data_IF_262117266031
#
_entry.id   IF_262117266031
#
_cell.length_a   1.000
_cell.length_b   1.000
_cell.length_c   1.000
_cell.angle_alpha   90.00
_cell.angle_beta   90.00
_cell.angle_gamma   90.00
#
_symmetry.space_group_name_H-M   'P 1'
#
loop_
_entity.id
_entity.type
_entity.pdbx_description
1 polymer ?
#
# COMPACT_ATOMS: atom_id res chain seq x y z
N UNK A 1 -35.09 -60.00 19.40
CA UNK A 1 -35.28 -58.68 19.34
C UNK A 1 -33.98 -57.92 18.33
N UNK A 2 -34.60 -57.64 17.16
CA UNK A 2 -33.82 -57.33 15.88
C UNK A 2 -33.51 -55.76 16.49
N UNK A 3 -32.09 -55.33 16.62
CA UNK A 3 -31.41 -54.04 16.49
C UNK A 3 -30.95 -53.47 15.03
N UNK A 4 -31.73 -53.20 14.55
CA UNK A 4 -31.49 -52.65 12.95
C UNK A 4 -30.65 -51.47 13.81
N UNK A 5 -29.20 -51.30 13.02
CA UNK A 5 -28.14 -50.34 13.24
C UNK A 5 -28.25 -49.33 12.45
N UNK A 6 -29.07 -48.21 12.67
CA UNK A 6 -29.05 -47.42 11.58
C UNK A 6 -27.44 -46.39 11.12
N UNK A 7 -26.86 -46.83 10.27
CA UNK A 7 -26.13 -46.19 9.45
C UNK A 7 -26.13 -44.83 9.22
N UNK A 8 -25.67 -43.37 9.15
CA UNK A 8 -25.91 -42.10 8.99
C UNK A 8 -26.02 -42.13 7.52
N UNK A 9 -27.20 -42.13 7.13
CA UNK A 9 -26.65 -41.77 5.38
C UNK A 9 -26.01 -40.96 4.92
N UNK A 10 -25.35 -41.25 4.23
CA UNK A 10 -24.27 -40.45 3.78
C UNK A 10 -24.99 -39.66 2.36
N UNK A 11 -25.41 -38.35 2.57
CA UNK A 11 -25.93 -37.30 1.65
C UNK A 11 -24.82 -37.55 0.29
N UNK A 12 -25.25 -38.07 -0.32
CA UNK A 12 -24.07 -37.84 -1.76
C UNK A 12 -24.33 -36.33 -1.87
N UNK A 13 -22.37 -36.06 -1.75
CA UNK A 13 -21.50 -34.66 -1.86
C UNK A 13 -22.17 -34.72 -2.96
N UNK A 14 -22.58 -33.61 -3.79
CA UNK A 14 -23.17 -33.35 -4.95
C UNK A 14 -21.56 -33.17 -5.38
N UNK A 15 -21.38 -33.43 -6.93
CA UNK A 15 -19.68 -32.94 -6.89
C UNK A 15 -20.03 -31.85 -7.92
N UNK A 16 -18.80 -31.18 -7.31
CA UNK A 16 -18.72 -29.66 -7.74
C UNK A 16 -17.60 -29.42 -9.08
N UNK A 17 -17.38 -28.16 -9.41
CA UNK A 17 -16.43 -27.88 -10.53
C UNK A 17 -15.41 -27.32 -9.37
N UNK A 18 -13.97 -27.64 -9.20
CA UNK A 18 -12.80 -27.86 -8.61
C UNK A 18 -12.31 -26.38 -8.98
N UNK A 19 -12.63 -25.96 -10.68
CA UNK A 19 -11.78 -24.84 -11.50
C UNK A 19 -12.75 -23.57 -10.75
N UNK A 20 -13.75 -23.61 -10.62
CA UNK A 20 -15.16 -23.14 -10.35
C UNK A 20 -14.74 -22.50 -8.88
N UNK A 21 -14.59 -23.37 -8.16
CA UNK A 21 -14.28 -23.07 -6.51
C UNK A 21 -13.18 -22.40 -6.62
N UNK A 22 -11.74 -23.05 -7.29
CA UNK A 22 -10.43 -22.05 -7.15
C UNK A 22 -10.88 -20.51 -7.71
N UNK A 23 -12.09 -20.20 -8.60
CA UNK A 23 -12.24 -18.83 -9.21
C UNK A 23 -12.31 -18.37 -7.97
N UNK A 24 -13.60 -18.69 -7.49
CA UNK A 24 -14.51 -18.24 -6.68
C UNK A 24 -14.50 -17.99 -5.53
N UNK A 25 -12.61 -18.71 -4.70
CA UNK A 25 -13.12 -18.75 -3.25
C UNK A 25 -12.80 -17.54 -2.71
N UNK A 26 -13.12 -16.91 -2.24
CA UNK A 26 -12.93 -15.61 -0.88
C UNK A 26 -13.03 -14.52 -2.28
N UNK A 27 -13.43 -14.74 -3.46
CA UNK A 27 -14.22 -13.85 -4.34
C UNK A 27 -16.04 -13.50 -4.74
N UNK A 28 -16.72 -12.03 -4.92
CA UNK A 28 -17.63 -11.65 -4.92
C UNK A 28 -17.07 -11.08 -6.34
N UNK A 29 -17.63 -11.41 -7.62
CA UNK A 29 -17.48 -11.14 -8.99
C UNK A 29 -18.21 -11.32 -9.55
N UNK A 30 -17.89 -10.03 -10.42
CA UNK A 30 -19.40 -9.90 -12.13
C UNK A 30 -19.24 -11.06 -12.56
N UNK A 31 -20.22 -11.18 -13.25
CA UNK A 31 -20.31 -12.57 -14.52
C UNK A 31 -18.94 -12.33 -15.58
N UNK A 32 -18.97 -11.05 -15.88
CA UNK A 32 -18.08 -10.85 -16.75
C UNK A 32 -16.49 -11.45 -16.37
N UNK A 33 -16.65 -11.37 -15.37
CA UNK A 33 -15.50 -11.49 -14.55
C UNK A 33 -15.08 -13.21 -14.36
N UNK A 34 -16.28 -13.90 -14.78
CA UNK A 34 -16.10 -15.11 -14.36
C UNK A 34 -15.89 -15.92 -16.08
N UNK A 35 -14.72 -16.99 -16.55
CA UNK A 35 -14.07 -17.51 -17.47
C UNK A 35 -15.57 -18.63 -17.20
N UNK A 36 -16.73 -18.71 -17.09
CA UNK A 36 -17.17 -20.21 -16.95
C UNK A 36 -18.58 -19.61 -17.73
N UNK A 37 -19.06 -21.20 -18.68
CA UNK A 37 -20.57 -20.77 -19.39
C UNK A 37 -21.70 -20.28 -17.83
N UNK A 38 -22.62 -19.63 -18.77
CA UNK A 38 -23.89 -19.44 -17.20
C UNK A 38 -24.84 -20.19 -17.01
N UNK A 39 -24.89 -21.68 -17.86
CA UNK A 39 -25.49 -23.01 -17.58
C UNK A 39 -24.23 -23.62 -16.22
N UNK A 40 -23.00 -23.78 -16.52
CA UNK A 40 -22.17 -24.20 -15.14
C UNK A 40 -22.83 -23.59 -14.15
N UNK A 41 -22.49 -22.30 -14.22
CA UNK A 41 -23.01 -21.26 -12.95
C UNK A 41 -24.42 -21.57 -12.28
N UNK A 42 -25.46 -21.34 -13.03
CA UNK A 42 -26.53 -21.59 -12.81
C UNK A 42 -26.62 -23.08 -12.33
N UNK A 43 -26.22 -23.85 -12.48
CA UNK A 43 -26.06 -25.75 -12.02
C UNK A 43 -25.59 -25.26 -10.78
N UNK A 44 -24.57 -25.07 -10.75
CA UNK A 44 -23.69 -24.63 -9.22
C UNK A 44 -24.93 -23.62 -8.40
N UNK A 45 -25.46 -22.89 -9.22
CA UNK A 45 -26.76 -22.05 -7.98
C UNK A 45 -27.68 -22.68 -7.40
N UNK A 46 -28.10 -23.67 -8.08
CA UNK A 46 -29.47 -24.93 -7.73
C UNK A 46 -28.71 -25.68 -6.79
N UNK A 47 -27.00 -25.68 -6.93
CA UNK A 47 -26.71 -27.27 -6.26
C UNK A 47 -26.59 -26.39 -4.85
N UNK A 48 -26.22 -24.74 -4.41
CA UNK A 48 -26.12 -24.39 -3.75
C UNK A 48 -24.41 -23.84 -3.05
N UNK A 49 -24.13 -24.28 -4.49
CA UNK A 49 -22.40 -24.33 -4.17
C UNK A 49 -21.91 -22.70 -4.55
N UNK A 50 -22.77 -21.97 -5.38
CA UNK A 50 -22.65 -20.57 -5.85
C UNK A 50 -23.97 -19.80 -4.98
N UNK A 51 -23.81 -19.04 -4.78
CA UNK A 51 -24.32 -17.60 -4.21
C UNK A 51 -24.68 -16.67 -5.09
N UNK A 52 -25.80 -16.10 -5.23
CA UNK A 52 -25.80 -14.30 -6.14
C UNK A 52 -26.10 -13.50 -5.38
N UNK A 53 -26.11 -12.44 -5.55
CA UNK A 53 -26.36 -10.79 -4.64
C UNK A 53 -26.06 -10.12 -5.07
N UNK A 54 -27.29 -8.79 -5.38
CA UNK A 54 -27.60 -8.20 -6.47
C UNK A 54 -26.70 -6.83 -5.66
N UNK A 55 -25.80 -6.08 -7.07
CA UNK A 55 -24.68 -5.55 -6.59
C UNK A 55 -25.09 -3.92 -6.22
N UNK A 56 -26.43 -3.29 -5.94
CA UNK A 56 -26.76 -2.24 -5.42
C UNK A 56 -28.52 -3.19 -4.79
N UNK A 57 -28.30 -2.20 -3.02
CA UNK A 57 -29.49 -2.47 -2.43
C UNK A 57 -29.81 -1.08 -1.81
N UNK A 58 -31.20 -0.46 -1.98
CA UNK A 58 -31.52 0.57 -1.22
C UNK A 58 -30.36 1.87 -1.12
N UNK A 59 -29.80 1.90 -2.18
CA UNK A 59 -28.52 3.18 -2.54
C UNK A 59 -27.58 2.59 -1.74
N UNK A 60 -27.42 1.70 -1.65
CA UNK A 60 -26.17 1.28 -1.44
C UNK A 60 -25.58 0.04 -2.08
N UNK A 61 -24.14 0.29 -2.63
CA UNK A 61 -23.37 -0.43 -3.67
C UNK A 61 -23.20 -1.92 -2.71
N UNK A 62 -22.88 -2.62 -2.75
CA UNK A 62 -22.27 -4.14 -2.31
C UNK A 62 -20.86 -4.34 -2.55
N UNK A 63 -20.12 -4.06 -3.84
CA UNK A 63 -19.40 -3.94 -4.17
C UNK A 63 -17.97 -2.75 -3.58
N UNK A 64 -18.23 -1.53 -3.30
CA UNK A 64 -17.49 -0.73 -3.23
C UNK A 64 -18.14 0.25 -1.40
N UNK A 65 -19.06 -0.20 -1.21
CA UNK A 65 -19.86 0.19 0.17
C UNK A 65 -20.46 2.09 -0.16
N UNK A 66 -20.29 2.11 -1.45
CA UNK A 66 -21.10 3.84 -1.71
C UNK A 66 -22.12 3.89 -0.86
N UNK A 67 -22.70 5.42 -0.73
CA UNK A 67 -23.79 5.70 -0.25
C UNK A 67 -24.06 6.79 -0.58
N UNK A 68 -22.96 7.35 -1.37
CA UNK A 68 -23.18 8.56 -1.94
C UNK A 68 -24.57 8.86 -3.16
N UNK A 69 -25.40 9.20 -2.84
CA UNK A 69 -26.19 9.38 -4.10
C UNK A 69 -25.97 10.57 -5.07
N UNK A 70 -25.04 11.19 -5.23
CA UNK A 70 -24.38 11.95 -6.53
C UNK A 70 -23.64 10.96 -7.36
N UNK A 71 -23.38 9.67 -6.52
CA UNK A 71 -22.35 8.62 -7.19
C UNK A 71 -23.32 7.49 -7.87
N UNK A 72 -24.84 7.66 -7.67
CA UNK A 72 -25.53 6.85 -8.38
C UNK A 72 -26.55 7.75 -9.92
N UNK A 73 -26.57 6.65 -10.82
CA UNK A 73 -27.02 6.96 -12.03
C UNK A 73 -28.12 5.83 -12.27
N UNK A 74 -29.22 6.81 -13.14
CA UNK A 74 -30.31 5.80 -13.35
C UNK A 74 -30.38 6.06 -14.83
N UNK A 75 -30.30 5.09 -15.21
CA UNK A 75 -30.66 4.75 -16.89
C UNK A 75 -31.92 3.93 -17.35
N UNK A 76 -32.66 3.82 -18.81
CA UNK A 76 -33.21 2.68 -19.42
C UNK A 76 -32.40 1.34 -19.22
N UNK A 77 -32.45 0.68 -19.06
CA UNK A 77 -31.42 -0.65 -18.62
C UNK A 77 -31.88 -1.73 -19.86
N UNK A 78 -31.16 -1.96 -21.01
CA UNK A 78 -31.32 -2.78 -22.22
C UNK A 78 -31.46 -4.73 -21.48
N UNK A 79 -31.00 -4.63 -19.98
CA UNK A 79 -30.64 -5.70 -19.20
C UNK A 79 -32.03 -6.45 -18.63
N UNK A 80 -32.72 -5.29 -18.17
CA UNK A 80 -33.93 -6.13 -16.99
C UNK A 80 -35.41 -4.95 -17.87
N UNK A 81 -35.07 -4.02 -18.77
CA UNK A 81 -35.68 -3.86 -19.76
C UNK A 81 -36.34 -2.45 -18.68
N UNK A 82 -36.15 -2.38 -17.49
CA UNK A 82 -36.69 -1.15 -16.58
C UNK A 82 -35.21 0.61 -16.12
N UNK A 83 -36.27 1.18 -15.59
CA UNK A 83 -34.98 2.11 -15.19
C UNK A 83 -33.94 1.68 -14.43
N UNK A 84 -32.52 1.34 -14.24
CA UNK A 84 -32.17 0.82 -13.00
C UNK A 84 -30.84 1.72 -12.41
N UNK A 85 -30.37 1.89 -11.79
CA UNK A 85 -29.71 2.26 -11.31
C UNK A 85 -28.29 2.19 -11.05
N UNK A 86 -26.99 2.38 -11.43
CA UNK A 86 -25.56 1.78 -10.77
C UNK A 86 -24.82 3.01 -10.47
N UNK A 87 -23.76 2.19 -9.98
CA UNK A 87 -22.63 2.90 -8.99
C UNK A 87 -21.55 3.41 -10.05
N UNK A 88 -21.31 4.59 -9.97
CA UNK A 88 -20.20 5.45 -10.59
C UNK A 88 -18.94 5.36 -9.75
N UNK A 89 -18.88 5.15 -8.51
CA UNK A 89 -17.60 5.07 -8.04
C UNK A 89 -16.88 3.78 -8.04
N UNK A 90 -17.34 2.94 -8.68
CA UNK A 90 -16.40 1.97 -8.98
C UNK A 90 -16.55 1.05 -10.01
N UNK A 91 -17.13 2.32 -11.73
CA UNK A 91 -17.17 1.82 -13.08
C UNK A 91 -15.84 1.08 -13.15
N UNK A 92 -15.13 1.90 -13.31
CA UNK A 92 -13.53 1.07 -13.77
C UNK A 92 -13.42 -0.33 -13.67
N UNK A 93 -13.79 -0.57 -12.34
CA UNK A 93 -14.17 -2.31 -12.72
C UNK A 93 -15.40 -3.04 -13.32
N UNK A 94 -15.87 -2.59 -13.72
CA UNK A 94 -16.98 -3.06 -14.57
C UNK A 94 -18.17 -2.60 -13.86
N UNK A 95 -19.52 -2.33 -14.45
CA UNK A 95 -20.53 -1.50 -13.78
C UNK A 95 -21.42 -2.35 -12.58
N UNK A 96 -21.85 -1.88 -11.79
CA UNK A 96 -22.41 -2.44 -11.01
C UNK A 96 -24.26 -1.78 -10.93
N UNK A 97 -24.78 -2.13 -10.83
CA UNK A 97 -26.59 -2.18 -11.31
C UNK A 97 -27.56 -2.61 -10.47
N UNK A 98 -28.47 -2.13 -9.93
CA UNK A 98 -29.18 -3.13 -9.30
C UNK A 98 -29.50 -4.57 -9.68
N UNK A 99 -29.83 -4.71 -10.89
CA UNK A 99 -29.70 -5.64 -11.97
C UNK A 99 -28.83 -6.52 -12.07
N UNK A 100 -27.63 -6.13 -11.96
CA UNK A 100 -25.98 -6.86 -11.93
C UNK A 100 -26.07 -7.61 -10.64
N UNK A 101 -25.69 -9.02 -11.00
CA UNK A 101 -25.30 -10.05 -9.79
C UNK A 101 -24.03 -10.16 -9.45
N UNK A 102 -23.89 -10.07 -8.71
CA UNK A 102 -21.99 -10.90 -7.98
C UNK A 102 -22.52 -12.25 -7.50
N UNK A 103 -20.80 -12.63 -7.97
CA UNK A 103 -21.67 -14.38 -7.64
C UNK A 103 -19.87 -14.66 -6.37
N UNK A 104 -20.68 -15.41 -5.42
CA UNK A 104 -19.58 -15.80 -4.79
C UNK A 104 -19.85 -17.48 -4.13
N UNK A 105 -18.64 -17.52 -4.29
CA UNK A 105 -18.65 -19.09 -3.51
C UNK A 105 -19.35 -19.28 -2.18
N UNK A 106 -20.01 -20.44 -2.05
CA UNK A 106 -21.08 -20.89 -0.57
C UNK A 106 -20.40 -22.53 -0.60
N UNK A 107 -19.78 -23.25 -1.46
CA UNK A 107 -19.80 -24.48 -1.42
C UNK A 107 -18.55 -24.77 -0.16
N UNK A 108 -17.78 -26.08 -0.46
CA UNK A 108 -17.12 -27.10 0.79
C UNK A 108 -15.72 -25.74 0.42
N UNK A 109 -14.88 -25.31 1.85
CA UNK A 109 -14.21 -24.56 1.92
C UNK A 109 -12.61 -24.97 0.96
N UNK A 110 -11.56 -24.41 0.45
CA UNK A 110 -10.71 -24.93 -0.44
C UNK A 110 -9.66 -24.96 1.04
N UNK A 111 -8.49 -25.98 0.76
CA UNK A 111 -7.32 -26.39 1.87
C UNK A 111 -6.44 -25.94 0.73
N UNK A 112 -5.39 -24.91 1.22
CA UNK A 112 -4.08 -24.62 0.60
C UNK A 112 -3.20 -25.86 0.95
N UNK A 113 -2.67 -26.71 0.05
CA UNK A 113 -1.61 -27.51 0.41
C UNK A 113 0.02 -26.62 0.66
N UNK A 114 -0.01 -25.72 1.91
CA UNK A 114 1.16 -25.41 2.56
C UNK A 114 2.39 -26.28 2.90
N UNK A 115 3.88 -26.53 2.40
CA UNK A 115 4.65 -27.40 2.98
C UNK A 115 5.14 -26.67 4.35
N UNK A 116 5.80 -27.64 5.00
CA UNK A 116 6.16 -27.68 6.37
C UNK A 116 7.15 -26.34 6.27
N UNK A 117 7.88 -26.24 5.29
CA UNK A 117 9.13 -25.14 5.08
C UNK A 117 8.93 -24.41 4.17
N UNK A 118 8.38 -23.64 4.25
CA UNK A 118 7.29 -22.48 3.21
C UNK A 118 8.43 -21.01 3.35
N UNK A 119 9.58 -20.63 3.70
CA UNK A 119 10.43 -19.86 4.13
C UNK A 119 11.51 -19.93 3.67
N UNK A 120 12.69 -18.72 2.81
CA UNK A 120 14.02 -19.48 2.15
C UNK A 120 14.41 -17.65 2.32
N UNK A 121 14.64 -16.99 3.62
CA UNK A 121 15.06 -15.70 3.44
C UNK A 121 16.23 -15.99 4.75
N UNK A 122 17.33 -15.75 4.47
CA UNK A 122 18.91 -16.42 4.95
C UNK A 122 19.08 -14.36 6.18
N UNK A 123 18.31 -13.16 5.82
CA UNK A 123 18.81 -12.19 6.45
C UNK A 123 18.71 -12.50 7.51
N UNK A 124 19.24 -11.05 8.41
CA UNK A 124 19.32 -11.20 9.96
C UNK A 124 18.59 -9.98 10.22
N UNK A 125 17.80 -9.72 11.30
CA UNK A 125 16.94 -8.74 11.59
C UNK A 125 18.05 -7.94 12.64
N UNK A 126 18.05 -6.74 12.95
CA UNK A 126 18.15 -6.26 14.00
C UNK A 126 17.11 -6.23 15.11
N UNK A 127 17.67 -5.92 16.27
CA UNK A 127 16.89 -6.47 17.74
C UNK A 127 15.48 -5.33 17.55
N UNK A 128 15.41 -4.31 17.16
CA UNK A 128 14.07 -3.50 17.12
C UNK A 128 13.34 -4.51 16.13
N UNK A 129 13.85 -4.81 14.88
CA UNK A 129 13.28 -5.34 13.45
C UNK A 129 12.64 -6.53 14.45
N UNK A 130 13.83 -7.49 15.13
CA UNK A 130 13.15 -8.80 15.49
C UNK A 130 11.96 -8.57 16.55
N UNK A 131 12.17 -7.82 17.59
CA UNK A 131 10.92 -7.01 18.44
C UNK A 131 9.83 -6.78 17.61
N UNK A 132 9.74 -6.47 17.05
CA UNK A 132 8.68 -5.82 15.73
C UNK A 132 8.14 -6.91 14.94
N UNK A 133 9.07 -7.96 14.66
CA UNK A 133 8.80 -9.67 13.93
C UNK A 133 7.69 -10.35 14.90
N UNK A 134 8.54 -10.63 15.91
CA UNK A 134 7.71 -11.04 17.01
C UNK A 134 6.25 -10.97 17.22
N UNK A 135 6.27 -9.55 17.24
CA UNK A 135 5.30 -8.70 17.71
C UNK A 135 3.83 -8.85 16.66
N UNK A 136 4.43 -8.80 15.35
CA UNK A 136 3.65 -9.34 14.22
C UNK A 136 3.20 -10.73 14.30
N UNK A 137 3.86 -11.61 14.19
CA UNK A 137 3.85 -13.31 14.49
C UNK A 137 2.50 -13.06 15.15
N UNK A 138 2.53 -12.80 16.42
CA UNK A 138 1.77 -13.11 17.74
C UNK A 138 0.57 -12.93 17.49
N UNK A 139 0.68 -11.18 16.39
CA UNK A 139 -0.67 -10.29 16.35
C UNK A 139 -1.57 -11.53 15.01
N UNK A 140 -0.86 -12.12 14.41
CA UNK A 140 -0.77 -13.27 13.03
C UNK A 140 -1.40 -14.28 13.69
N UNK A 141 -0.78 -15.26 14.74
CA UNK A 141 -1.35 -16.35 14.86
C UNK A 141 -2.75 -15.86 16.20
N UNK A 142 -3.06 -14.71 16.95
CA UNK A 142 -4.19 -14.52 17.74
C UNK A 142 -4.79 -13.62 17.49
N UNK A 143 -5.06 -13.10 15.92
CA UNK A 143 -5.99 -12.98 14.94
C UNK A 143 -6.70 -11.12 16.32
N UNK A 144 -5.03 -10.38 15.97
CA UNK A 144 -5.37 -9.12 16.59
C UNK A 144 -5.14 -7.81 15.32
N UNK A 145 -5.56 -6.69 15.96
CA UNK A 145 -5.28 -5.45 15.33
C UNK A 145 -3.86 -5.03 15.93
N UNK A 146 -2.74 -4.29 15.01
CA UNK A 146 -1.32 -4.12 15.57
C UNK A 146 -0.93 -3.08 14.28
N UNK A 147 -0.95 -1.58 14.66
CA UNK A 147 0.02 -1.00 14.28
C UNK A 147 1.81 -1.38 14.73
N UNK A 148 2.59 -1.45 13.10
CA UNK A 148 4.01 -1.66 13.21
C UNK A 148 3.98 -0.03 12.65
N UNK A 149 4.68 0.88 13.61
CA UNK A 149 5.03 2.15 13.47
C UNK A 149 6.51 2.30 13.27
N UNK A 150 6.93 1.87 11.72
CA UNK A 150 8.30 1.78 11.26
C UNK A 150 8.46 3.30 10.48
N UNK A 151 10.06 3.52 10.87
CA UNK A 151 10.66 5.00 9.91
C UNK A 151 11.15 4.78 9.28
N UNK A 152 11.35 5.47 8.04
CA UNK A 152 11.51 5.01 5.99
C UNK A 152 13.00 4.45 6.36
N UNK A 153 13.05 3.28 5.53
CA UNK A 153 14.08 2.71 5.70
C UNK A 153 14.41 1.89 6.75
N UNK A 154 13.63 1.49 7.62
CA UNK A 154 13.64 0.18 8.66
C UNK A 154 13.19 -1.14 8.55
N UNK A 155 13.56 -1.38 7.21
CA UNK A 155 13.09 -2.83 6.77
C UNK A 155 11.93 -3.63 6.99
N UNK A 156 10.98 -2.51 6.65
CA UNK A 156 9.15 -2.98 6.87
C UNK A 156 8.92 -4.73 6.69
N UNK A 157 9.34 -4.65 5.23
CA UNK A 157 8.84 -6.21 4.93
C UNK A 157 9.66 -7.80 5.11
N UNK A 158 11.11 -7.10 5.71
CA UNK A 158 11.32 -8.22 6.10
C UNK A 158 10.73 -8.70 7.67
N UNK A 159 10.43 -7.85 8.45
CA UNK A 159 9.82 -7.57 9.61
C UNK A 159 8.18 -8.53 9.99
N UNK A 160 7.84 -8.62 8.37
CA UNK A 160 6.57 -9.35 8.29
C UNK A 160 6.88 -10.92 7.91
N UNK A 161 7.91 -11.31 7.50
CA UNK A 161 8.20 -13.05 7.11
C UNK A 161 7.93 -13.75 8.26
N UNK A 162 8.63 -13.48 9.15
CA UNK A 162 7.91 -14.59 10.19
C UNK A 162 6.61 -14.71 10.71
N UNK A 163 6.04 -13.74 10.42
CA UNK A 163 4.49 -13.64 10.99
C UNK A 163 3.75 -14.35 9.98
N UNK A 164 3.92 -13.68 8.51
CA UNK A 164 3.44 -14.40 6.97
C UNK A 164 3.38 -15.78 7.45
N UNK A 165 4.99 -16.73 7.50
CA UNK A 165 5.49 -17.81 7.59
C UNK A 165 4.76 -18.54 8.56
N UNK A 166 4.62 -18.21 10.20
CA UNK A 166 3.62 -18.77 11.13
C UNK A 166 1.95 -18.41 10.34
N UNK A 167 1.35 -17.58 10.22
CA UNK A 167 0.15 -18.26 9.55
C UNK A 167 -0.01 -18.63 8.30
N UNK A 168 0.58 -18.75 7.61
CA UNK A 168 0.85 -19.69 6.26
C UNK A 168 0.95 -21.32 6.79
N UNK A 169 1.73 -21.19 7.96
CA UNK A 169 1.85 -23.35 8.65
C UNK A 169 0.75 -23.31 9.41
N UNK A 170 0.29 -21.99 9.82
CA UNK A 170 -1.72 -22.47 10.52
C UNK A 170 -2.52 -22.22 9.50
N UNK A 171 -2.36 -22.58 7.78
CA UNK A 171 -3.37 -22.49 7.14
C UNK A 171 -4.06 -21.39 6.74
N UNK A 172 -3.61 -20.10 7.31
CA UNK A 172 -4.33 -18.99 7.33
C UNK A 172 -3.78 -18.62 6.00
N UNK A 173 -5.10 -17.58 5.21
CA UNK A 173 -4.92 -17.18 3.90
C UNK A 173 -4.25 -15.79 4.35
N UNK A 174 -3.23 -14.72 3.32
CA UNK A 174 -3.03 -13.90 3.94
C UNK A 174 -2.75 -12.80 2.66
N UNK A 175 -3.20 -11.10 2.70
CA UNK A 175 -3.02 -10.19 1.65
C UNK A 175 -2.37 -8.97 2.16
N UNK A 176 -1.01 -8.49 1.55
CA UNK A 176 -0.28 -7.76 1.62
C UNK A 176 -1.29 -6.32 0.59
N UNK A 177 -1.64 -5.15 1.10
CA UNK A 177 -2.65 -4.02 0.52
C UNK A 177 -1.90 -2.88 0.18
N UNK A 178 -1.58 -2.55 -0.68
CA UNK A 178 -0.78 -1.23 -0.64
C UNK A 178 -1.75 -0.11 -2.00
N UNK A 179 -1.68 1.13 -1.57
CA UNK A 179 -2.59 1.67 -2.52
C UNK A 179 -1.89 1.78 -3.71
N UNK A 180 -0.78 1.50 -4.61
CA UNK A 180 0.24 1.80 -5.32
C UNK A 180 0.49 0.57 -6.02
N UNK A 181 0.72 0.61 -7.36
CA UNK A 181 0.50 -0.58 -8.07
C UNK A 181 2.42 -0.70 -8.53
N UNK A 182 3.22 0.34 -8.50
CA UNK A 182 4.57 0.01 -8.56
C UNK A 182 5.62 -0.88 -6.83
N UNK A 183 4.87 -0.41 -6.01
CA UNK A 183 4.75 -1.46 -4.10
C UNK A 183 4.75 -2.61 -4.94
N UNK A 184 3.42 -2.58 -5.32
CA UNK A 184 2.86 -4.19 -5.94
C UNK A 184 4.04 -5.38 -6.46
N UNK A 185 4.51 -4.28 -7.46
CA UNK A 185 5.33 -4.58 -8.38
C UNK A 185 6.74 -5.18 -7.90
N UNK A 186 7.33 -4.46 -6.59
CA UNK A 186 8.26 -3.97 -6.04
C UNK A 186 8.36 -5.37 -5.15
N UNK A 187 7.38 -5.66 -4.38
CA UNK A 187 7.18 -6.78 -3.58
C UNK A 187 6.81 -8.26 -3.87
N UNK A 188 6.31 -8.47 -4.79
CA UNK A 188 5.84 -9.55 -5.37
C UNK A 188 6.84 -10.59 -5.62
N UNK A 189 8.14 -9.38 -6.29
CA UNK A 189 9.20 -10.65 -6.92
C UNK A 189 10.42 -11.01 -5.35
N UNK A 190 9.86 -10.10 -4.30
CA UNK A 190 10.71 -10.19 -2.92
C UNK A 190 10.16 -11.28 -2.01
N UNK A 191 8.73 -11.41 -2.12
CA UNK A 191 7.81 -11.98 -1.37
C UNK A 191 8.05 -13.75 -2.05
N UNK A 192 8.23 -13.61 -3.64
CA UNK A 192 8.40 -14.99 -4.30
C UNK A 192 10.20 -15.48 -3.72
N UNK A 193 10.45 -14.60 -3.57
CA UNK A 193 12.19 -15.29 -3.70
C UNK A 193 12.10 -16.06 -1.79
N UNK A 194 11.53 -14.93 -1.03
CA UNK A 194 11.02 -15.06 0.56
C UNK A 194 10.71 -16.45 1.13
N UNK A 195 9.63 -16.73 -0.17
CA UNK A 195 8.57 -18.07 0.01
C UNK A 195 8.63 -19.03 -1.57
N UNK A 196 9.74 -19.28 -1.56
CA UNK A 196 8.95 -19.80 -3.21
C UNK A 196 8.70 -21.22 -2.81
N UNK A 197 8.55 -21.86 -1.95
CA UNK A 197 7.77 -23.18 -1.75
C UNK A 197 6.09 -23.23 -1.83
N UNK A 198 5.68 -21.47 -1.67
CA UNK A 198 4.14 -21.58 -2.03
C UNK A 198 4.08 -20.52 -3.24
N UNK A 199 2.55 -20.47 -3.67
CA UNK A 199 1.99 -19.40 -4.85
C UNK A 199 1.84 -18.05 -3.86
N UNK A 200 2.42 -17.00 -4.76
CA UNK A 200 2.10 -15.99 -4.13
C UNK A 200 1.71 -14.73 -5.77
N UNK A 201 0.39 -14.68 -5.19
CA UNK A 201 -0.19 -13.63 -6.21
C UNK A 201 -0.21 -12.39 -6.36
N UNK A 202 0.39 -11.05 -7.28
CA UNK A 202 0.71 -10.37 -7.38
C UNK A 202 -0.63 -9.34 -8.20
N UNK A 203 -1.60 -9.32 -7.85
CA UNK A 203 -3.11 -8.26 -7.99
C UNK A 203 -3.29 -6.82 -8.49
N UNK A 204 -3.16 -6.05 -9.35
CA UNK A 204 -2.90 -4.92 -9.79
C UNK A 204 -4.01 -4.86 -10.95
N UNK A 205 -4.24 -3.38 -11.33
CA UNK A 205 -4.75 -3.15 -12.34
C UNK A 205 -4.16 -4.01 -13.90
N UNK A 206 -4.79 -4.67 -14.80
CA UNK A 206 -3.75 -5.33 -15.69
C UNK A 206 -2.79 -6.96 -15.79
N UNK A 207 -3.22 -7.33 -13.97
CA UNK A 207 -2.18 -7.89 -13.55
C UNK A 207 -2.48 -9.75 -14.39
N UNK A 208 -2.09 -10.54 -14.50
CA UNK A 208 -2.09 -11.40 -15.23
C UNK A 208 -2.08 -12.82 -13.73
N UNK A 209 -1.85 -12.59 -12.49
CA UNK A 209 -2.35 -12.80 -11.47
C UNK A 209 -3.32 -12.98 -11.29
N UNK A 210 -4.63 -11.88 -12.03
CA UNK A 210 -5.99 -11.89 -11.44
C UNK A 210 -6.76 -12.53 -11.41
N UNK A 211 -6.86 -14.49 -11.48
CA UNK A 211 -7.59 -14.95 -11.54
C UNK A 211 -7.11 -16.18 -10.30
N UNK A 212 -5.88 -15.70 -9.90
CA UNK A 212 -4.49 -16.92 -9.08
C UNK A 212 -5.28 -17.10 -8.01
N UNK A 213 -5.85 -17.99 -7.57
CA UNK A 213 -5.47 -18.61 -6.04
C UNK A 213 -4.31 -19.13 -5.37
N UNK A 214 -3.82 -18.01 -4.81
CA UNK A 214 -2.76 -18.07 -3.55
C UNK A 214 -2.81 -18.14 -2.11
N UNK A 215 -2.49 -18.77 -1.34
CA UNK A 215 -2.19 -18.62 0.57
C UNK A 215 -1.76 -17.12 0.75
N UNK A 216 -0.64 -16.66 0.00
CA UNK A 216 -0.50 -15.71 0.07
C UNK A 216 -0.32 -14.62 -1.47
N UNK A 217 -0.92 -13.04 -0.93
CA UNK A 217 -1.26 -12.70 -2.06
C UNK A 217 -0.73 -10.46 -1.58
N UNK A 218 -0.14 -9.90 -2.64
CA UNK A 218 0.12 -8.94 -2.68
C UNK A 218 -0.82 -7.89 -3.68
N UNK A 219 -1.12 -6.77 -3.28
CA UNK A 219 -2.48 -6.18 -3.81
C UNK A 219 -2.73 -5.00 -3.91
N UNK A 220 -3.07 -4.02 -5.13
CA UNK A 220 -3.55 -2.86 -4.77
C UNK A 220 -4.50 -2.99 -3.60
N UNK A 221 -5.02 -1.89 -2.85
CA UNK A 221 -5.94 -1.69 -2.34
C UNK A 221 -7.85 -1.72 -2.89
N UNK A 222 -7.62 -1.32 -4.44
CA UNK A 222 -8.71 -1.37 -5.42
C UNK A 222 -9.00 -3.05 -5.17
N UNK A 223 -8.17 -3.89 -5.07
CA UNK A 223 -8.36 -5.17 -6.21
C UNK A 223 -8.71 -5.70 -4.50
N UNK A 224 -9.00 -5.41 -3.45
CA UNK A 224 -9.96 -5.82 -2.38
C UNK A 224 -11.22 -6.13 -2.79
N UNK A 225 -11.86 -4.49 -3.79
CA UNK A 225 -13.26 -5.14 -4.08
C UNK A 225 -13.57 -6.02 -4.46
N UNK A 226 -12.90 -7.22 -4.90
CA UNK A 226 -13.30 -8.35 -5.69
C UNK A 226 -13.10 -9.57 -4.22
N UNK A 227 -13.15 -9.12 -3.25
CA UNK A 227 -12.60 -9.73 -2.30
C UNK A 227 -13.92 -10.18 -1.22
N UNK A 228 -14.42 -11.26 -0.54
CA UNK A 228 -15.45 -11.01 0.74
C UNK A 228 -15.16 -11.98 1.30
N UNK A 229 -14.68 -12.03 2.38
CA UNK A 229 -14.47 -12.88 3.47
C UNK A 229 -13.38 -13.85 3.52
N UNK A 230 -12.22 -13.43 2.89
CA UNK A 230 -10.89 -14.09 1.85
C UNK A 230 -10.15 -14.52 2.52
N UNK A 231 -9.46 -13.57 3.58
CA UNK A 231 -7.89 -13.11 3.76
C UNK A 231 -8.23 -13.36 5.67
N UNK A 232 -7.64 -14.23 6.39
CA UNK A 232 -7.90 -14.47 7.61
C UNK A 232 -6.42 -13.39 8.53
N UNK A 233 -5.35 -12.83 7.24
CA UNK A 233 -5.00 -11.23 8.02
C UNK A 233 -4.89 -10.65 6.31
N UNK A 234 -4.68 -9.77 6.97
CA UNK A 234 -4.56 -8.49 6.35
C UNK A 234 -3.33 -7.40 6.68
N UNK A 235 -2.65 -6.88 5.89
CA UNK A 235 -1.48 -6.28 6.32
C UNK A 235 -1.82 -4.55 5.36
N UNK A 236 -2.13 -3.74 6.00
CA UNK A 236 -2.00 -2.87 5.15
C UNK A 236 -0.66 -1.70 4.87
N UNK A 237 0.09 -1.82 3.81
CA UNK A 237 1.08 -0.71 3.70
C UNK A 237 0.77 0.02 3.16
N UNK A 238 1.19 1.48 3.57
CA UNK A 238 1.51 2.75 3.58
C UNK A 238 -0.39 3.58 3.31
N UNK A 239 -0.72 3.30 5.04
CA UNK A 239 -1.77 3.22 5.56
C UNK A 239 -2.48 5.17 5.23
N UNK A 240 -1.47 5.51 5.18
CA UNK A 240 -1.43 7.12 4.82
C UNK A 240 -1.46 7.77 3.49
N UNK A 241 -1.22 6.79 2.67
CA UNK A 241 -0.95 6.88 1.36
C UNK A 241 -1.79 7.39 0.38
N UNK A 242 -2.47 8.30 -0.37
CA UNK A 242 -3.60 8.55 -0.99
C UNK A 242 -3.42 7.28 -2.14
N UNK A 243 -4.52 7.11 -2.51
CA UNK A 243 -6.14 7.26 -2.25
C UNK A 243 -6.74 6.51 -1.23
N UNK A 244 -5.67 5.72 -0.44
CA UNK A 244 -6.11 5.13 0.78
C UNK A 244 -6.78 6.12 1.83
N UNK A 245 -5.56 6.96 2.24
CA UNK A 245 -5.78 7.20 3.45
C UNK A 245 -7.38 8.47 3.56
N UNK A 246 -7.75 8.56 2.20
CA UNK A 246 -8.73 9.65 1.99
C UNK A 246 -9.93 9.21 1.11
N UNK A 247 -10.26 8.15 0.93
CA UNK A 247 -11.18 7.16 0.18
C UNK A 247 -11.72 5.88 0.81
N UNK A 248 -13.32 6.56 1.36
CA UNK A 248 -13.92 5.63 2.36
C UNK A 248 -14.17 3.77 1.92
N UNK A 249 -14.25 3.96 0.32
CA UNK A 249 -14.73 2.47 -0.49
C UNK A 249 -13.27 2.12 -0.66
N UNK A 250 -12.00 2.63 -0.41
CA UNK A 250 -10.77 1.21 -0.37
C UNK A 250 -10.93 0.46 1.29
N UNK A 251 -11.39 1.36 2.71
CA UNK A 251 -11.92 1.12 3.76
C UNK A 251 -12.09 -0.14 3.95
N UNK A 252 -13.91 0.08 2.86
CA UNK A 252 -14.58 -0.97 3.01
C UNK A 252 -14.42 -2.09 2.02
N UNK A 253 -13.72 -1.85 1.39
CA UNK A 253 -12.73 -3.19 0.74
C UNK A 253 -11.75 -4.22 1.05
N UNK A 254 -11.18 -3.51 1.89
CA UNK A 254 -10.21 -4.38 2.97
C UNK A 254 -11.18 -4.91 3.96
N UNK A 255 -12.26 -4.13 4.80
CA UNK A 255 -12.93 -5.04 6.03
C UNK A 255 -14.02 -5.68 5.47
N UNK A 256 -14.92 -5.04 4.17
CA UNK A 256 -15.54 -6.81 2.99
C UNK A 256 -14.10 -7.73 2.89
N UNK A 257 -12.97 -8.04 2.78
CA UNK A 257 -11.99 -8.56 2.08
C UNK A 257 -11.76 -9.57 3.30
N UNK A 258 -11.23 -8.82 4.24
CA UNK A 258 -10.91 -10.00 5.55
C UNK A 258 -12.22 -10.57 5.90
N UNK A 259 -11.80 -11.59 6.80
CA UNK A 259 -12.18 -12.96 7.32
C UNK A 259 -13.43 -12.28 8.61
N UNK A 260 -14.38 -12.42 9.54
CA UNK A 260 -14.86 -12.03 10.66
C UNK A 260 -14.30 -11.82 11.54
N UNK A 261 -12.98 -13.37 11.89
CA UNK A 261 -12.00 -13.43 12.53
C UNK A 261 -11.18 -13.08 11.83
N UNK A 262 -10.04 -11.82 11.57
CA UNK A 262 -9.06 -11.70 11.25
C UNK A 262 -8.25 -11.03 11.74
N UNK A 263 -6.81 -10.92 11.39
CA UNK A 263 -5.47 -10.20 12.23
C UNK A 263 -5.58 -8.70 11.23
N UNK A 264 -5.67 -7.59 11.46
CA UNK A 264 -5.01 -6.66 10.38
C UNK A 264 -4.15 -5.92 11.19
N UNK A 265 -3.41 -5.58 9.80
CA UNK A 265 -1.82 -5.12 10.39
C UNK A 265 -1.78 -3.58 9.96
N UNK A 266 -1.28 -2.56 10.44
CA UNK A 266 -1.01 -1.28 9.82
C UNK A 266 0.44 -0.96 9.89
N UNK A 267 0.84 -0.89 8.35
CA UNK A 267 2.34 -0.77 8.42
C UNK A 267 2.52 0.80 7.81
N UNK A 268 3.15 1.95 8.74
CA UNK A 268 3.34 2.93 8.47
C UNK A 268 4.39 3.52 9.01
N UNK A 269 5.42 4.47 8.17
CA UNK A 269 6.23 5.81 8.98
C UNK A 269 5.44 6.77 9.95
N UNK A 270 4.13 7.09 8.58
CA UNK A 270 3.95 8.43 9.33
C UNK A 270 2.09 8.16 9.59
N UNK A 271 2.02 7.42 10.67
CA UNK A 271 0.04 7.09 11.45
C UNK A 271 -0.19 8.68 11.57
N UNK A 272 -1.40 8.41 11.14
CA UNK A 272 -2.93 9.36 11.57
C UNK A 272 -2.80 10.15 12.76
N UNK A 273 -2.84 11.25 12.72
CA UNK A 273 -3.25 11.56 14.49
C UNK A 273 -4.07 10.92 14.94
N UNK A 274 -5.22 10.38 14.69
CA UNK A 274 -6.10 9.55 15.15
C UNK A 274 -5.17 8.12 15.84
N UNK A 275 -5.03 7.27 14.73
CA UNK A 275 -4.11 6.17 15.14
C UNK A 275 -3.26 6.14 16.03
N UNK A 276 -2.86 7.27 16.33
CA UNK A 276 -1.87 8.33 17.43
C UNK A 276 -2.19 7.81 18.79
N UNK A 277 -3.26 8.71 18.45
CA UNK A 277 -4.64 8.98 19.38
C UNK A 277 -4.83 7.43 20.76
N UNK A 278 -5.12 6.57 19.58
CA UNK A 278 -5.76 5.12 20.03
C UNK A 278 -4.43 4.38 20.24
N UNK A 279 -3.28 4.05 19.79
CA UNK A 279 -2.08 3.75 20.35
C UNK A 279 -2.16 4.58 21.90
N UNK A 280 -1.93 6.13 22.07
CA UNK A 280 -1.70 6.67 23.53
C UNK A 280 -2.52 6.27 24.43
N UNK A 281 -4.05 5.57 24.43
CA UNK A 281 -4.83 5.29 24.84
C UNK A 281 -4.92 4.02 25.48
N UNK A 282 -4.23 3.05 24.40
CA UNK A 282 -3.51 1.69 24.62
C UNK A 282 -5.05 0.90 23.82
N UNK A 283 -6.02 1.67 23.19
CA UNK A 283 -7.03 0.77 22.12
C UNK A 283 -6.58 0.78 21.29
N UNK A 284 -5.48 0.34 20.38
CA UNK A 284 -4.37 0.43 19.21
C UNK A 284 -3.61 -0.27 19.64
N UNK A 285 -3.05 -1.67 19.40
CA UNK A 285 -1.42 -1.86 20.14
C UNK A 285 -0.28 -1.70 18.78
N UNK A 286 0.39 -1.06 19.66
CA UNK A 286 1.58 -1.18 18.13
C UNK A 286 2.85 -1.60 19.26
N UNK A 287 3.93 -1.51 17.79
CA UNK A 287 4.98 -1.44 18.00
C UNK A 287 5.97 -0.37 17.07
N UNK A 288 6.94 0.17 17.53
CA UNK A 288 7.64 1.10 17.11
C UNK A 288 9.08 0.16 16.86
N UNK A 289 9.58 0.49 15.18
CA UNK A 289 10.80 0.57 14.61
C UNK A 289 11.59 1.79 14.41
N UNK A 290 12.38 2.27 16.01
CA UNK A 290 11.69 4.05 14.98
C UNK A 290 13.43 4.10 14.57
N UNK A 291 14.42 2.73 14.69
CA UNK A 291 16.10 3.23 13.83
C UNK A 291 15.53 2.41 12.23
N UNK A 292 16.65 3.11 11.36
CA UNK A 292 17.01 2.03 10.10
C UNK A 292 17.53 1.03 10.67
N UNK A 293 17.73 -0.14 9.71
CA UNK A 293 18.18 -1.27 9.41
C UNK A 293 20.03 -0.87 10.02
N UNK A 294 20.67 -0.12 9.22
CA UNK A 294 21.69 0.27 9.24
C UNK A 294 21.99 0.86 10.78
N UNK A 295 21.04 1.31 11.50
CA UNK A 295 21.14 1.76 13.24
C UNK A 295 21.86 3.63 12.81
N UNK A 296 21.85 4.13 11.66
CA UNK A 296 21.85 5.53 11.78
C UNK A 296 20.17 6.43 11.52
N UNK A 297 20.89 7.55 11.74
CA UNK A 297 19.54 8.72 12.79
C UNK A 297 18.87 8.76 11.26
N UNK A 298 17.77 9.27 11.22
CA UNK A 298 17.09 9.89 9.96
C UNK A 298 17.34 11.25 10.18
N UNK A 299 18.26 11.92 8.64
CA UNK A 299 18.34 13.27 8.95
C UNK A 299 17.26 14.18 9.48
N UNK A 300 17.55 15.03 9.77
CA UNK A 300 16.44 16.15 10.00
C UNK A 300 16.57 17.35 9.18
N UNK A 301 15.38 17.57 8.96
CA UNK A 301 15.36 18.87 7.70
C UNK A 301 15.97 19.99 8.49
N UNK A 302 16.65 20.90 7.41
CA UNK A 302 16.91 22.57 7.69
C UNK A 302 15.81 23.18 7.40
N UNK A 303 14.88 24.13 8.14
CA UNK A 303 14.04 25.52 7.07
C UNK A 303 15.38 26.07 6.71
N UNK A 304 15.38 26.55 5.64
CA UNK A 304 15.84 27.80 5.10
C UNK A 304 14.88 28.64 4.63
N UNK A 305 14.71 30.22 4.95
CA UNK A 305 13.53 30.88 4.14
C UNK A 305 14.48 31.20 2.78
N UNK A 306 13.18 31.17 1.87
CA UNK A 306 13.70 31.64 0.19
C UNK A 306 13.18 33.04 -0.04
N UNK A 307 12.45 34.00 0.68
CA UNK A 307 11.19 34.55 -0.10
C UNK A 307 10.32 34.50 -0.97
N UNK A 308 9.35 35.25 -1.67
CA UNK A 308 8.52 34.70 -2.84
C UNK A 308 9.51 33.94 -3.59
N UNK A 309 9.52 33.10 -3.71
CA UNK A 309 10.54 31.36 -4.49
C UNK A 309 9.33 31.50 -5.90
N UNK A 310 8.24 31.41 -5.37
CA UNK A 310 7.39 31.55 -6.83
C UNK A 310 7.21 32.93 -7.70
N UNK A 311 6.96 33.94 -7.06
CA UNK A 311 7.29 34.86 -7.86
C UNK A 311 8.70 35.56 -8.47
N UNK A 312 9.87 35.00 -8.38
CA UNK A 312 10.97 35.08 -8.62
C UNK A 312 11.13 34.21 -9.40
N UNK A 313 10.74 32.57 -10.02
CA UNK A 313 10.58 31.59 -10.89
C UNK A 313 9.68 32.57 -11.68
N UNK A 314 8.52 32.57 -11.35
CA UNK A 314 7.78 33.76 -12.31
C UNK A 314 8.80 34.44 -13.65
N UNK A 315 9.62 35.60 -12.34
CA UNK A 315 10.53 36.18 -12.72
C UNK A 315 11.71 35.70 -13.74
N UNK A 316 12.18 34.69 -13.95
CA UNK A 316 12.84 33.27 -14.50
C UNK A 316 14.00 34.00 -13.55
N UNK A 317 14.10 33.62 -12.89
CA UNK A 317 14.98 34.00 -11.88
C UNK A 317 14.93 32.92 -10.22
N UNK A 318 16.30 32.21 -9.93
CA UNK A 318 16.29 30.96 -8.70
C UNK A 318 16.20 31.96 -7.56
N UNK A 319 15.81 31.87 -6.64
CA UNK A 319 15.90 32.24 -5.37
C UNK A 319 17.57 31.79 -4.51
N UNK A 320 17.98 32.98 -4.43
CA UNK A 320 19.69 32.76 -3.96
C UNK A 320 19.90 31.71 -2.81
N UNK A 321 18.89 31.28 -1.50
CA UNK A 321 19.61 30.00 -0.98
C UNK A 321 19.41 28.90 -1.96
N UNK A 322 18.59 28.59 -2.85
CA UNK A 322 18.13 27.70 -3.66
C UNK A 322 19.10 27.35 -4.57
N UNK A 323 19.80 28.50 -5.37
CA UNK A 323 20.75 28.24 -6.30
C UNK A 323 22.22 27.99 -5.51
N UNK A 324 22.66 28.66 -4.65
CA UNK A 324 23.72 28.20 -3.62
C UNK A 324 23.75 26.98 -3.15
N UNK A 325 22.53 26.27 -2.68
CA UNK A 325 22.23 24.70 -2.82
C UNK A 325 22.39 24.10 -3.75
N UNK A 326 21.61 24.15 -4.67
CA UNK A 326 22.07 23.36 -5.52
C UNK A 326 23.41 23.45 -6.13
N UNK A 327 24.19 24.43 -6.65
CA UNK A 327 25.82 24.73 -7.07
C UNK A 327 26.05 23.76 -6.01
N UNK A 328 26.43 23.79 -5.20
CA UNK A 328 27.22 23.41 -4.32
C UNK A 328 26.97 21.64 -4.54
N UNK A 329 25.67 21.21 -4.23
CA UNK A 329 25.61 19.99 -4.51
C UNK A 329 26.56 19.40 -6.01
N UNK A 330 25.86 20.32 -7.26
CA UNK A 330 26.32 19.81 -8.36
C UNK A 330 27.94 19.44 -8.41
N UNK A 331 28.93 20.90 -8.16
CA UNK A 331 30.05 20.71 -8.15
C UNK A 331 30.78 19.57 -7.46
N UNK A 332 29.62 19.48 -5.77
CA UNK A 332 30.20 17.87 -5.28
C UNK A 332 30.10 16.56 -5.34
N UNK A 333 29.11 16.70 -6.93
CA UNK A 333 28.95 15.23 -7.58
C UNK A 333 28.02 14.61 -6.49
N UNK A 334 27.20 15.32 -5.87
CA UNK A 334 26.26 14.71 -4.79
C UNK A 334 24.62 14.95 -5.95
N UNK A 335 24.12 13.48 -5.91
CA UNK A 335 22.64 13.50 -6.53
C UNK A 335 21.86 14.37 -5.66
N UNK A 336 20.86 15.25 -6.59
CA UNK A 336 19.91 15.82 -5.64
C UNK A 336 18.50 15.64 -6.17
N UNK A 337 17.76 15.48 -5.41
CA UNK A 337 15.78 15.75 -5.62
C UNK A 337 15.61 17.03 -5.18
N UNK A 338 14.69 17.66 -6.13
CA UNK A 338 14.03 18.70 -5.90
C UNK A 338 12.95 19.22 -5.96
N UNK A 339 11.84 18.91 -5.12
CA UNK A 339 10.69 18.63 -5.07
C UNK A 339 9.65 19.98 -4.89
N UNK A 340 9.12 20.15 -6.11
CA UNK A 340 7.73 21.24 -6.30
C UNK A 340 6.14 20.70 -5.71
N UNK A 341 5.74 21.94 -5.53
CA UNK A 341 4.37 21.22 -5.41
C UNK A 341 3.58 21.57 -6.12
N UNK A 342 4.10 21.33 -7.67
CA UNK A 342 2.63 21.31 -8.51
C UNK A 342 3.58 21.15 -10.04
N UNK A 343 3.17 20.62 -10.54
CA UNK A 343 3.78 20.19 -12.06
C UNK A 343 3.62 21.80 -12.43
N UNK A 344 3.01 22.36 -12.32
CA UNK A 344 3.21 23.92 -13.26
C UNK A 344 4.39 24.64 -12.81
N UNK A 345 4.38 24.82 -11.79
CA UNK A 345 5.66 25.73 -10.74
C UNK A 345 7.10 24.75 -11.32
N UNK A 346 6.84 23.27 -11.31
CA UNK A 346 8.38 22.85 -11.73
C UNK A 346 8.49 23.46 -12.89
N UNK A 347 7.73 23.06 -13.98
CA UNK A 347 7.55 23.59 -15.33
C UNK A 347 8.45 24.89 -15.87
N UNK A 348 7.53 25.67 -14.46
CA UNK A 348 7.96 27.49 -14.19
C UNK A 348 9.44 27.10 -14.12
N UNK A 349 10.02 26.28 -13.43
CA UNK A 349 11.61 27.05 -12.59
C UNK A 349 12.48 25.67 -13.51
N UNK A 350 12.11 24.84 -14.37
CA UNK A 350 12.54 23.74 -15.54
C UNK A 350 13.63 24.67 -16.05
N UNK A 351 13.83 25.68 -16.78
CA UNK A 351 14.74 26.16 -17.67
C UNK A 351 15.06 26.89 -16.81
N UNK A 352 15.78 27.44 -15.78
CA UNK A 352 16.56 27.76 -14.56
C UNK A 352 17.55 26.66 -14.40
N UNK A 353 16.94 25.22 -14.37
CA UNK A 353 17.75 23.96 -13.82
C UNK A 353 18.20 23.59 -14.75
N UNK A 354 19.39 23.87 -15.48
CA UNK A 354 19.31 23.78 -17.30
C UNK A 354 20.05 21.91 -17.29
N UNK A 355 20.64 21.68 -16.08
CA UNK A 355 21.61 20.10 -15.86
C UNK A 355 20.66 19.59 -15.29
N UNK A 356 19.38 19.59 -14.89
CA UNK A 356 18.28 18.83 -14.02
C UNK A 356 17.14 18.41 -14.44
N UNK A 357 16.68 17.34 -15.15
CA UNK A 357 15.60 17.22 -16.01
C UNK A 357 14.11 16.83 -15.01
N UNK A 358 13.55 17.05 -15.47
CA UNK A 358 12.02 17.09 -14.75
C UNK A 358 11.53 15.46 -14.67
N UNK A 359 10.71 14.97 -13.45
CA UNK A 359 10.20 13.80 -13.40
C UNK A 359 8.57 14.12 -13.06
N UNK A 360 7.43 13.60 -13.05
CA UNK A 360 5.96 13.66 -12.62
C UNK A 360 5.48 12.30 -12.77
N UNK A 361 4.53 12.64 -12.55
CA UNK A 361 3.37 10.78 -12.26
C UNK A 361 3.27 10.31 -14.16
N UNK A 362 2.90 11.05 -14.36
CA UNK A 362 2.38 10.98 -15.86
C UNK A 362 3.64 10.83 -17.11
N UNK A 363 4.84 11.40 -16.69
CA UNK A 363 6.18 11.62 -17.60
C UNK A 363 6.24 10.33 -18.09
N UNK A 364 6.56 10.23 -19.49
CA UNK A 364 6.48 8.87 -20.73
C UNK A 364 8.19 8.11 -19.80
N UNK A 365 8.94 8.65 -20.02
CA UNK A 365 10.65 8.24 -19.67
C UNK A 365 10.76 8.47 -18.10
N UNK A 366 9.80 8.38 -17.54
CA UNK A 366 9.93 8.36 -16.07
C UNK A 366 11.13 7.12 -15.27
N UNK A 367 10.73 6.06 -15.65
CA UNK A 367 11.54 4.71 -15.42
C UNK A 367 13.29 4.74 -15.45
N UNK A 368 12.88 5.38 -16.75
CA UNK A 368 14.29 5.67 -17.29
C UNK A 368 15.22 6.79 -16.65
N UNK A 369 14.84 7.86 -16.28
CA UNK A 369 15.20 8.79 -15.66
C UNK A 369 15.58 8.48 -14.48
N UNK A 370 14.96 7.90 -13.98
CA UNK A 370 14.91 7.32 -12.02
C UNK A 370 15.70 6.69 -12.02
N UNK A 371 16.10 5.75 -13.54
CA UNK A 371 17.58 4.69 -13.33
C UNK A 371 18.34 5.86 -13.71
N UNK A 372 19.01 6.47 -14.65
CA UNK A 372 20.33 7.04 -14.78
C UNK A 372 20.31 7.95 -13.58
N UNK A 373 19.66 8.50 -13.37
CA UNK A 373 19.87 8.83 -11.86
C UNK A 373 20.63 8.13 -10.74
N UNK A 374 19.95 6.70 -10.52
CA UNK A 374 21.11 5.66 -10.06
C UNK A 374 22.04 5.61 -9.87
N UNK A 375 22.51 5.18 -11.60
CA UNK A 375 23.58 4.74 -11.87
C UNK A 375 24.67 6.22 -12.31
N UNK A 376 23.98 7.07 -11.66
CA UNK A 376 24.86 8.05 -11.71
C UNK A 376 25.01 8.99 -12.89
N UNK A 377 24.25 8.71 -14.02
CA UNK A 377 24.80 9.22 -15.27
C UNK A 377 23.71 10.72 -15.52
N UNK A 378 22.89 10.72 -14.10
CA UNK A 378 21.96 12.45 -14.12
C UNK A 378 22.54 12.46 -12.30
N UNK A 379 22.78 14.01 -12.65
CA UNK A 379 23.23 14.49 -11.06
C UNK A 379 21.85 15.12 -10.14
N UNK A 380 20.49 14.86 -10.91
CA UNK A 380 19.57 15.15 -10.15
C UNK A 380 18.45 15.14 -10.58
N UNK A 381 17.47 15.33 -10.20
CA UNK A 381 16.20 15.60 -10.80
C UNK A 381 14.98 16.45 -9.77
N UNK A 382 14.70 17.53 -11.05
CA UNK A 382 12.98 18.29 -10.93
C UNK A 382 12.02 16.94 -10.77
N UNK A 383 11.12 17.01 -9.51
CA UNK A 383 10.17 16.25 -9.46
C UNK A 383 8.51 16.61 -8.35
N UNK A 384 7.75 16.25 -8.38
CA UNK A 384 6.41 16.31 -7.45
C UNK A 384 6.52 14.89 -6.50
N UNK A 385 5.37 15.31 -5.55
CA UNK A 385 5.30 14.30 -4.44
C UNK A 385 5.61 12.54 -5.08
N UNK A 386 5.46 12.80 -6.47
CA UNK A 386 5.23 11.29 -6.84
C UNK A 386 6.40 10.93 -6.61
N UNK A 387 7.91 11.18 -6.24
CA UNK A 387 8.93 10.68 -6.01
C UNK A 387 9.18 10.64 -4.57
N UNK A 388 8.29 10.83 -3.73
CA UNK A 388 8.03 10.86 -2.16
C UNK A 388 8.52 9.57 -1.92
N UNK A 389 7.92 8.37 -2.64
CA UNK A 389 8.14 6.76 -2.46
C UNK A 389 9.21 6.00 -3.64
N UNK A 390 9.80 5.22 -3.80
CA UNK A 390 10.29 4.43 -4.52
C UNK A 390 12.15 4.02 -4.18
N UNK A 391 12.65 3.94 -5.18
CA UNK A 391 14.33 3.62 -5.38
C UNK A 391 14.67 3.80 -4.24
N UNK A 392 16.20 3.34 -3.68
CA UNK A 392 16.87 3.77 -3.26
C UNK A 392 17.86 4.34 -3.70
N UNK A 393 18.72 5.65 -4.13
CA UNK A 393 19.39 6.73 -4.45
C UNK A 393 20.57 6.55 -3.43
N UNK A 394 22.28 6.44 -3.95
CA UNK A 394 23.37 6.24 -2.69
C UNK A 394 23.66 7.86 -2.93
N UNK A 395 24.00 8.35 -1.53
CA UNK A 395 24.31 9.88 -1.47
C UNK A 395 23.70 11.03 -1.67
N UNK A 396 22.09 10.35 -1.71
CA UNK A 396 21.19 11.19 -2.03
C UNK A 396 20.76 12.57 -0.89
N UNK A 397 20.83 13.73 -1.65
CA UNK A 397 20.25 14.86 -1.04
C UNK A 397 19.76 15.34 -1.66
N UNK A 398 18.17 16.18 -0.74
CA UNK A 398 16.80 16.48 -1.35
C UNK A 398 16.34 17.75 -0.52
N UNK A 399 15.75 18.45 -1.89
CA UNK A 399 15.15 19.74 -1.14
C UNK A 399 13.76 20.09 -1.61
N UNK A 400 12.70 20.77 -0.26
CA UNK A 400 11.65 20.55 -1.12
C UNK A 400 11.37 22.32 -1.49
N UNK A 401 11.08 22.75 -2.81
CA UNK A 401 10.69 23.97 -2.90
C UNK A 401 9.43 24.50 -2.33
N UNK A 402 9.34 25.41 -1.42
CA UNK A 402 7.29 25.90 -1.07
C UNK A 402 7.07 24.96 -0.27
N UNK A 403 7.84 24.59 0.60
CA UNK A 403 7.31 23.33 1.56
C UNK A 403 6.27 23.39 2.81
N UNK A 404 5.96 25.10 2.32
CA UNK A 404 4.43 25.26 2.99
C UNK A 404 3.45 25.27 2.84
N UNK A 405 3.64 24.85 1.33
CA UNK A 405 2.65 24.41 0.10
C UNK A 405 1.69 23.44 0.81
N UNK A 406 0.07 23.69 0.80
CA UNK A 406 -0.76 22.67 1.68
C UNK A 406 -0.42 21.02 0.94
N UNK A 407 -0.17 20.72 0.09
CA UNK A 407 0.11 19.28 -0.89
C UNK A 407 1.39 18.67 0.11
N UNK A 408 2.60 19.37 0.67
CA UNK A 408 3.13 18.53 1.78
C UNK A 408 2.92 18.73 3.17
N UNK A 409 2.17 17.41 3.05
CA UNK A 409 1.40 16.97 4.59
C UNK A 409 2.44 16.64 5.62
N UNK A 410 2.21 16.65 6.91
CA UNK A 410 3.53 16.00 8.00
C UNK A 410 4.07 14.89 7.09
N UNK A 411 3.15 13.59 6.56
CA UNK A 411 3.53 12.63 5.93
C UNK A 411 3.98 12.49 4.91
N UNK A 412 4.31 13.49 4.36
CA UNK A 412 4.51 13.72 2.52
C UNK A 412 6.31 14.43 3.05
N UNK A 413 6.27 15.01 4.12
CA UNK A 413 7.81 15.15 4.49
C UNK A 413 8.40 14.66 5.09
N UNK A 414 7.92 13.95 5.94
CA UNK A 414 8.71 12.49 6.72
C UNK A 414 9.24 11.74 5.53
N UNK A 415 8.26 11.41 4.43
CA UNK A 415 8.28 9.93 3.40
C UNK A 415 9.92 11.40 2.81
N UNK A 416 9.97 11.84 2.15
CA UNK A 416 10.27 12.98 1.42
C UNK A 416 11.95 12.99 2.56
N UNK A 417 11.80 13.21 3.63
CA UNK A 417 12.97 13.24 4.24
C UNK A 417 13.50 12.03 4.51
N UNK A 418 12.90 10.85 4.79
CA UNK A 418 12.98 9.58 4.59
C UNK A 418 14.05 8.92 3.52
N UNK A 419 13.96 9.55 2.59
CA UNK A 419 15.02 9.36 0.98
C UNK A 419 16.47 9.39 1.46
N UNK A 420 16.86 10.62 1.81
CA UNK A 420 17.78 10.74 2.36
C UNK A 420 18.90 9.68 3.54
N UNK A 421 19.66 9.47 2.94
CA UNK A 421 21.11 8.45 3.88
C UNK A 421 20.23 7.29 4.19
N UNK A 422 19.62 6.13 2.98
CA UNK A 422 18.90 4.63 3.22
C UNK A 422 20.33 4.38 2.76
N UNK A 423 21.12 4.71 2.40
CA UNK A 423 22.50 3.72 2.06
C UNK A 423 23.27 2.80 3.49
N UNK A 424 23.72 1.79 3.20
CA UNK A 424 24.50 1.64 4.39
C UNK A 424 25.76 2.44 3.92
N UNK A 425 26.19 2.46 2.93
CA UNK A 425 27.65 3.66 2.93
C UNK A 425 27.68 4.98 3.15
N UNK A 426 26.53 5.26 2.58
CA UNK A 426 25.93 6.55 2.72
C UNK A 426 24.86 6.70 3.74
N UNK A 427 24.97 7.01 5.12
CA UNK A 427 23.53 6.79 5.85
C UNK A 427 23.23 8.48 6.31
N UNK A 428 24.12 9.46 5.78
CA UNK A 428 23.96 10.98 6.18
C UNK A 428 24.02 11.57 5.04
N UNK A 429 22.94 12.60 4.97
CA UNK A 429 22.79 13.72 4.39
C UNK A 429 22.37 14.56 4.57
N UNK A 430 22.08 15.83 3.78
CA UNK A 430 21.28 17.24 3.74
C UNK A 430 19.44 16.62 3.48
N UNK A 431 18.69 17.01 4.01
CA UNK A 431 17.63 17.56 3.72
C UNK A 431 16.94 19.51 3.94
N UNK A 432 17.06 20.01 2.83
CA UNK A 432 16.30 21.29 2.97
C UNK A 432 14.58 21.61 2.69
N UNK A 433 13.89 22.42 3.74
CA UNK A 433 12.72 22.98 3.32
C UNK A 433 13.12 24.42 3.07
N UNK A 434 12.89 24.36 1.93
CA UNK A 434 12.94 25.78 1.49
C UNK A 434 11.45 26.73 1.50
N UNK A 435 11.20 27.77 1.99
CA UNK A 435 9.99 28.05 2.21
C UNK A 435 9.73 29.57 2.38
N UNK A 436 8.63 30.15 1.78
CA UNK A 436 8.23 31.27 2.44
C UNK A 436 7.61 31.63 3.38
N UNK A 437 7.56 31.55 4.55
CA UNK A 437 6.77 31.37 5.84
C UNK A 437 6.99 29.70 6.36
N UNK A 438 6.73 29.70 8.02
CA UNK A 438 6.64 28.53 8.40
C UNK A 438 5.29 27.69 8.45
N UNK A 439 5.37 26.58 8.00
CA UNK A 439 3.83 26.18 8.20
C UNK A 439 3.71 24.59 9.16
N UNK A 440 2.37 24.64 9.47
CA UNK A 440 2.54 23.65 11.05
C UNK A 440 3.16 21.75 10.28
N UNK A 441 3.05 21.98 9.26
CA UNK A 441 3.09 20.35 8.60
C UNK A 441 4.70 20.39 8.38
N UNK A 442 5.35 21.54 8.42
CA UNK A 442 6.96 21.43 8.63
C UNK A 442 7.44 21.37 9.89
N UNK A 443 6.76 21.49 11.00
CA UNK A 443 7.07 21.67 12.56
C UNK A 443 6.96 19.85 12.98
N UNK A 444 5.55 19.82 12.51
CA UNK A 444 5.03 18.46 12.95
C UNK A 444 6.06 17.43 12.49
N UNK A 445 6.40 17.49 10.88
CA UNK A 445 7.62 16.95 10.10
C UNK A 445 8.77 16.62 10.92
N UNK A 446 9.45 18.09 11.75
CA UNK A 446 10.64 17.54 12.29
C UNK A 446 10.38 17.29 13.50
N UNK A 447 9.14 17.34 14.04
CA UNK A 447 9.42 16.75 15.65
C UNK A 447 9.53 15.66 15.90
N UNK A 448 8.68 15.07 14.48
CA UNK A 448 7.93 13.75 14.62
C UNK A 448 9.21 12.52 14.28
N UNK A 449 10.14 13.09 13.40
CA UNK A 449 12.09 13.09 12.66
C UNK A 449 12.52 12.59 14.24
N UNK A 450 12.89 13.91 14.77
CA UNK A 450 13.52 13.74 16.22
C UNK A 450 13.11 13.15 17.14
N UNK A 451 11.93 13.04 17.63
CA UNK A 451 10.90 11.93 18.67
C UNK A 451 11.55 10.51 18.26
N UNK A 452 11.47 10.05 16.97
CA UNK A 452 11.85 8.69 16.25
C UNK A 452 13.33 8.49 16.64
N UNK A 453 14.09 9.34 16.26
CA UNK A 453 15.87 9.57 16.77
C UNK A 453 15.64 9.67 18.15
N UNK A 454 14.97 10.32 18.63
CA UNK A 454 15.30 9.98 20.72
C UNK A 454 14.72 8.62 20.75
N UNK A 455 13.47 8.42 20.77
CA UNK A 455 13.44 7.00 20.81
C UNK A 455 14.30 6.13 20.45
N UNK A 456 14.71 5.69 19.40
CA UNK A 456 15.92 5.32 18.83
C UNK A 456 17.16 4.89 19.87
N UNK A 457 17.97 6.51 19.86
CA UNK A 457 18.67 6.61 21.06
C UNK A 457 18.52 5.94 22.45
N UNK A 458 17.26 6.00 23.10
CA UNK A 458 17.03 5.69 24.80
C UNK A 458 16.65 4.28 24.24
N UNK A 459 16.52 3.22 23.14
CA UNK A 459 16.82 1.97 23.21
C UNK A 459 17.79 1.39 22.83
N UNK A 460 19.00 2.47 21.96
CA UNK A 460 20.27 1.93 22.04
C UNK A 460 20.60 1.30 20.88
N UNK A 461 19.37 1.73 19.94
CA UNK A 461 19.48 1.39 18.27
C UNK A 461 20.03 2.23 17.84
N UNK A 462 20.55 3.10 17.86
CA UNK A 462 21.19 4.01 17.23
C UNK A 462 23.23 3.50 17.47
N UNK A 463 24.09 3.63 16.16
CA UNK A 463 25.40 3.24 16.50
C UNK A 463 25.80 5.02 16.88
N UNK A 464 26.16 4.75 18.04
CA UNK A 464 27.11 6.32 18.80
C UNK A 464 26.01 6.71 19.98
#
# INVERSE_FOLDING_TARGET
MNTISHSPLSIPQKAYSTELQHHLFGRQLLAAEIPFSLDVLETHIEQGYVAKTFGIELDYCIRCGNQDKQLFYTFPCAICGQLCTYCRSCIMMGRVSECTPLYTWTGPAYEFHVPKSVMNWSGTLSEGQQTASDRVKQAILHQEELLVWAVCGAGKTEVLFAGIEAGLLAGKRICIATPRTDVVLELAPRLKKAFPFIEVAALYGGSDDRHKLAPLSVATTHQLFRFKEAFDAIIIDEVDAFPYSMDPSLHYAVQKAKKQTATTIYLTATPSKQMQKQYRSGKLQAVTIPARYHRQPIPVPEMKWCSNWAKQFQQKKIPRPVQDWVNERIERQIPILLFFSSIAVMETARPLFQNLPAVYAEHPNRKERVQALRDGELQGLLTTTILERGVTIERLEVAVIGAEHEVFTESALVQIAGRVGRSFAYPTGNITFFHYGKSKAMVEAIKHITSMNEEARKHGLLDG
#
